data_IF_283967234944
#
_entry.id   IF_283967234944
#
_cell.length_a   1.000
_cell.length_b   1.000
_cell.length_c   1.000
_cell.angle_alpha   90.00
_cell.angle_beta   90.00
_cell.angle_gamma   90.00
#
_symmetry.space_group_name_H-M   'P 1'
#
loop_
_entity.id
_entity.type
_entity.pdbx_description
1 polymer ?
#
# COMPACT_ATOMS: atom_id res chain seq x y z
N UNK A 1 -10.92 -21.72 4.01
CA UNK A 1 -11.70 -20.16 4.39
C UNK A 1 -10.60 -19.51 4.94
N UNK A 2 -9.68 -19.32 5.55
CA UNK A 2 -8.72 -18.28 5.26
C UNK A 2 -7.88 -18.15 4.16
N UNK A 3 -7.55 -18.60 3.42
CA UNK A 3 -7.26 -18.08 1.75
C UNK A 3 -8.35 -17.12 1.02
N UNK A 4 -9.50 -17.18 1.39
CA UNK A 4 -10.73 -16.83 1.18
C UNK A 4 -10.83 -15.27 1.29
N UNK A 5 -10.72 -15.20 2.71
CA UNK A 5 -10.73 -14.06 3.44
C UNK A 5 -9.64 -13.33 3.15
N UNK A 6 -8.41 -13.45 2.97
CA UNK A 6 -6.81 -13.01 2.88
C UNK A 6 -7.10 -12.50 1.09
N UNK A 7 -7.42 -13.44 0.14
CA UNK A 7 -7.88 -12.80 -0.91
C UNK A 7 -9.08 -11.76 -1.13
N UNK A 8 -9.46 -11.57 -0.20
CA UNK A 8 -10.83 -10.92 -0.41
C UNK A 8 -10.11 -9.28 0.26
N UNK A 9 -9.29 -9.04 1.04
CA UNK A 9 -8.69 -8.73 2.17
C UNK A 9 -7.65 -7.77 0.86
N UNK A 10 -7.25 -8.62 0.23
CA UNK A 10 -6.22 -8.40 -0.68
C UNK A 10 -6.32 -7.14 -1.90
N UNK A 11 -7.36 -8.13 -2.34
CA UNK A 11 -8.57 -7.46 -3.30
C UNK A 11 -9.16 -6.16 -3.22
N UNK A 12 -9.43 -6.03 -1.71
CA UNK A 12 -10.28 -4.61 -1.29
C UNK A 12 -8.95 -3.42 -0.82
N UNK A 13 -7.39 -3.85 -0.95
CA UNK A 13 -6.79 -3.27 -0.41
C UNK A 13 -6.26 -2.55 -1.90
N UNK A 14 -5.85 -3.48 -2.79
CA UNK A 14 -5.35 -2.95 -4.37
C UNK A 14 -6.72 -2.51 -5.21
N UNK A 15 -7.91 -2.74 -4.85
CA UNK A 15 -9.24 -1.87 -5.33
C UNK A 15 -9.22 -0.76 -4.96
N UNK A 16 -8.85 -0.27 -3.26
CA UNK A 16 -9.32 1.12 -3.02
C UNK A 16 -7.80 1.79 -3.38
N UNK A 17 -6.67 1.11 -3.75
CA UNK A 17 -5.68 2.34 -4.18
C UNK A 17 -5.79 2.66 -5.76
N UNK A 18 -6.21 1.49 -6.44
CA UNK A 18 -6.91 1.98 -7.73
C UNK A 18 -8.41 3.14 -7.44
N UNK A 19 -9.07 3.29 -6.46
CA UNK A 19 -10.26 4.29 -6.53
C UNK A 19 -9.25 5.35 -6.21
N UNK A 20 -7.74 5.47 -5.26
CA UNK A 20 -7.47 6.66 -4.85
C UNK A 20 -6.21 6.59 -5.95
N UNK A 21 -6.82 6.58 -7.19
CA UNK A 21 -5.67 7.10 -8.86
C UNK A 21 -4.50 6.06 -8.25
N UNK A 22 -4.40 5.09 -7.73
CA UNK A 22 -2.94 4.34 -7.63
C UNK A 22 -2.52 3.45 -8.85
N UNK A 23 -1.73 2.48 -8.40
CA UNK A 23 -1.58 1.30 -9.49
C UNK A 23 -2.50 0.27 -9.44
N UNK A 24 -3.07 -0.54 -10.09
CA UNK A 24 -4.06 -1.32 -9.88
C UNK A 24 -3.73 -2.74 -9.01
N UNK A 25 -2.42 -3.35 -9.41
CA UNK A 25 -1.86 -3.99 -8.97
C UNK A 25 -0.92 -3.72 -8.03
N UNK A 26 -1.06 -2.51 -7.25
CA UNK A 26 -0.69 -2.43 -5.96
C UNK A 26 -1.58 -2.22 -4.51
N UNK A 27 -1.08 -2.88 -3.54
CA UNK A 27 -2.01 -2.68 -2.55
C UNK A 27 -1.74 -0.93 -2.14
N UNK A 28 -2.62 -0.37 -1.38
CA UNK A 28 -2.24 0.95 -0.63
C UNK A 28 -1.60 0.76 0.75
N UNK A 29 -1.44 -0.23 1.06
CA UNK A 29 -0.08 -0.93 2.19
C UNK A 29 1.35 -0.53 1.72
N UNK A 30 1.20 -0.86 0.65
CA UNK A 30 2.51 -1.08 -0.11
C UNK A 30 2.78 0.42 -0.86
N UNK A 31 2.03 1.15 -0.93
CA UNK A 31 2.07 2.54 -1.74
C UNK A 31 2.36 3.60 0.12
N UNK A 32 1.66 3.00 0.72
CA UNK A 32 1.99 3.93 2.16
C UNK A 32 3.39 3.35 2.68
N UNK A 33 3.91 2.49 2.57
CA UNK A 33 5.25 1.95 3.05
C UNK A 33 5.94 2.78 2.36
N UNK A 34 6.20 2.90 0.74
CA UNK A 34 6.74 3.74 0.15
C UNK A 34 6.58 5.21 0.53
N UNK A 35 5.57 5.83 0.22
CA UNK A 35 5.31 7.16 1.22
C UNK A 35 5.97 7.12 2.17
N UNK A 36 5.78 6.35 3.55
CA UNK A 36 6.50 6.24 4.73
C UNK A 36 7.82 6.67 4.55
N UNK A 37 8.82 5.83 3.51
CA UNK A 37 9.97 5.68 3.30
C UNK A 37 10.69 7.22 3.03
N UNK A 38 9.58 7.85 1.89
CA UNK A 38 9.81 8.85 1.24
C UNK A 38 9.68 10.27 2.66
N UNK A 39 9.05 9.68 3.97
CA UNK A 39 8.68 10.90 4.51
C UNK A 39 7.23 12.13 4.95
N UNK A 40 6.57 11.07 3.83
CA UNK A 40 5.11 11.88 3.93
C UNK A 40 4.30 11.45 4.83
N UNK A 41 3.44 12.45 5.69
CA UNK A 41 2.91 12.14 6.66
C UNK A 41 1.96 11.71 6.64
N UNK A 42 1.35 11.11 5.80
CA UNK A 42 -0.04 10.11 5.15
C UNK A 42 0.44 8.76 5.10
N UNK A 43 1.31 8.04 4.62
CA UNK A 43 1.55 7.17 4.64
C UNK A 43 2.28 6.76 6.43
N UNK A 44 3.07 7.66 6.90
CA UNK A 44 3.10 7.32 8.19
C UNK A 44 2.00 7.01 9.36
N UNK A 45 0.91 7.93 8.88
CA UNK A 45 -0.13 7.78 10.16
C UNK A 45 -1.19 6.29 9.25
N UNK A 46 -1.01 6.23 8.27
CA UNK A 46 -1.91 4.78 7.59
C UNK A 46 -1.07 3.80 7.91
N UNK A 47 0.30 3.70 7.89
CA UNK A 47 1.41 2.45 8.61
C UNK A 47 0.85 2.01 9.80
N UNK A 48 1.14 3.54 10.66
CA UNK A 48 1.07 3.36 12.26
C UNK A 48 -0.49 2.81 12.56
N UNK A 49 -1.60 3.18 11.79
CA UNK A 49 -2.99 2.40 11.83
C UNK A 49 -2.91 1.15 11.67
N UNK A 50 -2.46 0.81 10.76
CA UNK A 50 -2.38 -1.33 10.06
C UNK A 50 -1.85 -1.59 11.03
N UNK A 51 -0.31 -0.95 11.43
CA UNK A 51 0.30 -1.79 12.84
C UNK A 51 -0.53 -2.23 13.68
N UNK A 52 -1.63 -1.50 13.70
CA UNK A 52 -2.14 -2.45 15.22
C UNK A 52 -3.13 -3.41 14.63
N UNK A 53 -3.06 -3.74 13.71
CA UNK A 53 -3.85 -5.11 13.14
C UNK A 53 -2.61 -6.13 12.73
N UNK A 54 -1.40 -5.54 12.32
CA UNK A 54 -0.52 -6.67 12.09
C UNK A 54 0.96 -6.08 12.26
N UNK A 55 1.64 -6.38 13.31
CA UNK A 55 2.89 -5.67 13.49
C UNK A 55 4.01 -5.62 12.14
N UNK A 56 4.13 -4.09 11.71
CA UNK A 56 4.93 -4.21 10.66
C UNK A 56 4.54 -4.40 9.43
N UNK A 57 3.20 -3.62 9.73
CA UNK A 57 2.14 -4.65 8.27
C UNK A 57 2.68 -3.88 6.97
N UNK A 58 2.90 -2.31 7.07
CA UNK A 58 3.32 -1.42 6.02
C UNK A 58 4.42 -2.36 5.40
N UNK A 59 5.40 -2.79 6.42
CA UNK A 59 6.80 -3.22 5.97
C UNK A 59 6.85 -4.39 5.33
N UNK A 60 5.73 -4.88 5.50
CA UNK A 60 5.78 -6.54 5.30
C UNK A 60 4.85 -6.58 3.75
N UNK A 61 4.12 -5.31 3.53
CA UNK A 61 3.07 -5.15 2.57
C UNK A 61 4.58 -4.60 1.66
N UNK A 62 5.59 -4.17 1.71
CA UNK A 62 6.21 -3.43 0.97
C UNK A 62 6.85 -4.53 -0.60
N UNK A 63 6.36 -3.90 -1.58
CA UNK A 63 6.42 -3.87 -2.83
C UNK A 63 7.30 -2.87 -3.95
N UNK A 64 8.50 -3.25 -3.76
CA UNK A 64 9.71 -2.47 -4.16
C UNK A 64 9.14 -1.51 -5.86
N UNK A 65 8.55 -2.92 -6.79
CA UNK A 65 8.65 -2.77 -8.05
C UNK A 65 6.96 -2.81 -8.42
N UNK A 66 6.41 -2.43 -7.74
CA UNK A 66 4.30 -2.25 -7.94
C UNK A 66 4.85 -0.63 -8.04
N UNK A 67 3.26 -0.19 -9.06
CA UNK A 67 2.83 1.35 -8.95
C UNK A 67 3.62 1.84 -10.13
N UNK A 68 3.84 0.96 -11.31
CA UNK A 68 4.49 1.69 -12.72
C UNK A 68 2.98 2.49 -13.97
N UNK A 69 1.61 1.53 -13.23
CA UNK A 69 0.44 1.98 -14.10
C UNK A 69 -0.27 2.65 -12.79
N UNK A 70 0.44 3.75 -12.19
CA UNK A 70 -0.06 4.58 -11.37
C UNK A 70 -0.34 5.65 -12.15
N UNK A 71 -1.96 6.18 -11.80
CA UNK A 71 -2.55 6.97 -12.46
C UNK A 71 -1.85 8.69 -11.70
N UNK A 72 -1.36 8.40 -10.32
CA UNK A 72 -0.96 9.29 -9.47
C UNK A 72 0.38 8.57 -8.87
N UNK A 73 1.65 9.01 -9.73
CA UNK A 73 2.69 8.50 -9.30
C UNK A 73 3.22 8.51 -7.74
N UNK A 74 3.95 7.44 -7.50
CA UNK A 74 4.47 6.90 -6.05
C UNK A 74 5.28 8.11 -5.49
N UNK A 75 5.48 8.57 -4.28
CA UNK A 75 6.28 9.16 -3.75
C UNK A 75 7.64 8.71 -3.74
N UNK A 76 7.89 7.97 -4.54
CA UNK A 76 9.03 7.03 -4.73
C UNK A 76 9.82 7.17 -6.02
N UNK A 77 9.20 7.82 -7.17
CA UNK A 77 9.19 7.79 -8.53
C UNK A 77 10.75 8.37 -8.68
N UNK A 78 11.71 9.14 -8.12
CA UNK A 78 12.85 10.08 -8.59
C UNK A 78 13.87 9.72 -7.86
N UNK A 79 14.37 8.41 -6.74
CA UNK A 79 15.85 7.94 -6.97
C UNK A 79 16.57 7.40 -7.45
#
# INVERSE_FOLDING_TARGET
>A
MKRFTLNLLVWMDEGGNTLLLGDPGETISSRSAKAQAAGKRWGCVLCRFLSLFQKDHCLKALEPYAGGDAVVPDDNAEK
#
